data_IF_602821107464
#
_entry.id   IF_602821107464
#
_cell.length_a   1.000
_cell.length_b   1.000
_cell.length_c   1.000
_cell.angle_alpha   90.00
_cell.angle_beta   90.00
_cell.angle_gamma   90.00
#
_symmetry.space_group_name_H-M   'P 1'
#
loop_
_entity.id
_entity.type
_entity.pdbx_description
1 polymer ?
#
# COMPACT_ATOMS: atom_id res chain seq x y z
N UNK A 1 -5.81 -6.01 -24.64
CA UNK A 1 -4.88 -7.02 -25.31
C UNK A 1 -3.71 -6.48 -25.93
N UNK A 2 -3.70 -5.47 -26.57
CA UNK A 2 -2.69 -4.80 -27.15
C UNK A 2 -1.81 -3.78 -26.53
N UNK A 3 -2.29 -3.76 -24.91
CA UNK A 3 -1.13 -2.66 -24.07
C UNK A 3 0.18 -3.81 -23.62
N UNK A 4 0.17 -5.00 -23.04
CA UNK A 4 0.25 -6.04 -22.71
C UNK A 4 1.71 -6.26 -23.82
N UNK A 5 1.13 -6.76 -24.99
CA UNK A 5 1.82 -6.69 -26.04
C UNK A 5 2.74 -5.95 -26.38
N UNK A 6 2.36 -4.47 -26.35
CA UNK A 6 3.29 -3.50 -26.59
C UNK A 6 4.28 -3.17 -25.21
N UNK A 7 4.07 -3.59 -24.33
CA UNK A 7 4.98 -3.70 -22.80
C UNK A 7 5.94 -5.03 -23.04
N UNK A 8 5.55 -6.02 -23.76
CA UNK A 8 6.40 -7.12 -23.77
C UNK A 8 7.41 -6.76 -25.23
N UNK A 9 7.18 -6.30 -25.83
CA UNK A 9 7.73 -5.44 -27.31
C UNK A 9 8.72 -4.61 -26.82
N UNK A 10 8.71 -3.50 -25.57
CA UNK A 10 9.13 -2.34 -25.04
C UNK A 10 10.73 -3.23 -24.43
N UNK A 11 10.22 -4.58 -23.66
CA UNK A 11 11.17 -5.26 -23.00
C UNK A 11 12.22 -6.29 -23.97
N UNK A 12 11.24 -7.06 -25.05
CA UNK A 12 12.61 -7.39 -25.75
C UNK A 12 12.87 -6.77 -26.76
N UNK A 13 12.61 -5.05 -27.28
CA UNK A 13 13.45 -4.55 -27.81
C UNK A 13 14.80 -4.20 -27.29
N UNK A 14 15.51 -4.71 -27.06
CA UNK A 14 16.75 -4.67 -26.33
C UNK A 14 17.21 -3.09 -25.90
N UNK A 15 17.43 -2.47 -24.26
CA UNK A 15 17.59 -1.05 -24.22
C UNK A 15 19.16 -0.78 -25.06
N UNK A 16 18.90 0.34 -25.93
CA UNK A 16 19.65 0.78 -27.06
C UNK A 16 19.34 1.93 -26.46
N UNK A 17 20.94 2.35 -25.75
CA UNK A 17 21.00 3.54 -25.12
C UNK A 17 21.20 4.92 -26.47
N UNK A 18 20.52 5.98 -26.51
CA UNK A 18 20.67 6.41 -27.65
C UNK A 18 21.26 7.74 -26.94
N UNK A 19 22.31 8.16 -28.14
CA UNK A 19 23.11 9.47 -27.40
C UNK A 19 22.61 10.80 -27.73
N UNK A 20 22.73 11.61 -26.56
CA UNK A 20 22.11 12.76 -26.64
C UNK A 20 23.11 13.80 -26.25
N UNK A 21 23.00 15.19 -26.73
CA UNK A 21 23.96 16.46 -25.55
C UNK A 21 23.17 16.98 -24.93
N UNK A 22 23.53 17.23 -24.00
CA UNK A 22 23.14 17.42 -22.09
C UNK A 22 24.18 18.71 -21.67
N UNK A 23 23.83 19.52 -20.96
CA UNK A 23 24.77 20.07 -19.97
C UNK A 23 25.25 18.97 -18.84
N UNK A 24 26.55 19.04 -17.99
CA UNK A 24 27.15 17.80 -17.41
C UNK A 24 26.65 17.82 -16.31
N UNK A 25 25.78 19.23 -15.65
CA UNK A 25 25.06 19.51 -14.39
C UNK A 25 23.95 18.24 -14.73
N UNK A 26 22.91 17.83 -15.59
CA UNK A 26 21.86 17.31 -16.03
C UNK A 26 22.30 16.08 -16.56
N UNK A 27 23.09 15.53 -17.12
CA UNK A 27 23.54 14.59 -17.03
C UNK A 27 24.02 13.63 -16.00
N UNK A 28 24.90 14.50 -14.84
CA UNK A 28 25.31 13.74 -13.85
C UNK A 28 23.98 13.26 -13.07
N UNK A 29 23.04 14.02 -12.88
CA UNK A 29 21.70 13.64 -12.20
C UNK A 29 21.05 12.19 -13.00
N UNK A 30 21.24 12.47 -14.37
CA UNK A 30 20.88 10.84 -15.21
C UNK A 30 21.65 9.58 -14.88
N UNK A 31 22.28 9.96 -14.72
CA UNK A 31 23.52 8.99 -14.81
C UNK A 31 23.54 8.30 -13.19
N UNK A 32 23.37 9.06 -12.74
CA UNK A 32 23.16 8.61 -10.96
C UNK A 32 21.87 7.96 -10.89
N UNK A 33 20.96 8.51 -11.43
CA UNK A 33 19.60 7.26 -11.53
C UNK A 33 19.89 5.90 -12.00
N UNK A 34 20.61 5.92 -13.23
CA UNK A 34 20.80 5.08 -14.40
C UNK A 34 21.75 3.55 -13.52
N UNK A 35 22.79 4.05 -12.99
CA UNK A 35 23.85 3.64 -12.49
C UNK A 35 22.86 2.82 -10.80
N UNK A 36 22.25 4.05 -10.14
CA UNK A 36 21.60 3.60 -8.77
C UNK A 36 20.59 2.50 -9.33
N UNK A 37 19.66 2.40 -10.03
CA UNK A 37 18.86 1.54 -10.85
C UNK A 37 19.65 -0.12 -11.09
N UNK A 38 20.72 -0.20 -11.70
CA UNK A 38 21.49 -1.25 -11.80
C UNK A 38 22.25 -2.00 -10.74
N UNK A 39 21.75 -1.10 -9.08
CA UNK A 39 22.95 -1.72 -7.87
C UNK A 39 21.11 -2.26 -7.27
N UNK A 40 20.37 -1.99 -7.97
CA UNK A 40 18.90 -2.48 -6.93
C UNK A 40 18.42 -3.43 -7.97
N UNK A 41 18.63 -4.58 -6.62
CA UNK A 41 17.39 -5.96 -7.18
C UNK A 41 15.71 -5.87 -7.17
N UNK A 42 15.12 -5.53 -8.29
CA UNK A 42 13.65 -5.50 -7.93
C UNK A 42 13.04 -6.58 -7.14
N UNK A 43 13.28 -7.42 -7.48
CA UNK A 43 12.48 -8.53 -6.96
C UNK A 43 12.89 -8.72 -4.99
N UNK A 44 14.45 -8.37 -4.83
CA UNK A 44 14.50 -8.56 -3.85
C UNK A 44 13.87 -7.07 -3.01
N UNK A 45 13.93 -6.21 -3.49
CA UNK A 45 12.97 -4.97 -3.04
C UNK A 45 11.78 -5.20 -2.82
N UNK A 46 11.61 -5.59 -3.83
CA UNK A 46 9.67 -6.58 -3.20
C UNK A 46 9.17 -7.05 -2.27
N UNK A 47 10.19 -8.40 -1.96
CA UNK A 47 10.55 -8.84 -0.84
C UNK A 47 10.21 -8.12 -0.14
N UNK A 48 11.72 -7.32 0.51
CA UNK A 48 12.04 -7.10 1.38
C UNK A 48 10.61 -5.82 2.17
N UNK A 49 10.04 -5.15 1.05
CA UNK A 49 8.94 -4.46 1.57
C UNK A 49 7.34 -5.22 1.90
N UNK A 50 7.04 -6.13 1.38
CA UNK A 50 6.39 -7.03 1.68
C UNK A 50 6.54 -7.55 3.20
N UNK A 51 7.45 -7.99 3.65
CA UNK A 51 8.24 -8.68 4.61
C UNK A 51 7.76 -7.44 5.84
N UNK A 52 8.73 -6.28 5.34
CA UNK A 52 8.62 -5.29 6.23
C UNK A 52 7.52 -4.74 6.66
N UNK A 53 6.29 -4.83 5.66
CA UNK A 53 4.24 -4.41 5.73
C UNK A 53 4.12 -5.45 6.95
N UNK A 54 4.58 -6.92 6.68
CA UNK A 54 4.01 -8.33 7.25
C UNK A 54 4.35 -7.97 9.19
N UNK A 55 5.20 -7.52 9.42
CA UNK A 55 6.26 -7.46 10.64
C UNK A 55 6.33 -6.42 11.06
N UNK A 56 6.55 -5.02 10.47
CA UNK A 56 6.14 -3.68 11.07
C UNK A 56 5.69 -3.14 10.63
N UNK A 57 4.38 -3.31 9.76
CA UNK A 57 3.42 -2.68 9.46
C UNK A 57 2.74 -1.95 10.72
N UNK A 58 2.50 -0.70 10.09
CA UNK A 58 1.42 0.12 11.58
C UNK A 58 0.19 0.99 10.85
N UNK A 59 -0.75 0.74 10.97
CA UNK A 59 -2.00 1.29 10.42
C UNK A 59 -2.76 1.99 11.45
N UNK A 60 -3.00 3.30 11.49
CA UNK A 60 -3.95 4.04 12.31
C UNK A 60 -5.40 4.66 11.97
N UNK A 61 -6.08 4.40 12.73
CA UNK A 61 -7.72 4.39 12.14
C UNK A 61 -8.15 5.43 12.84
N UNK A 62 -8.21 6.61 12.81
CA UNK A 62 -8.74 7.83 13.20
C UNK A 62 -10.36 7.89 13.06
N UNK A 63 -11.23 8.74 14.27
CA UNK A 63 -12.35 8.33 14.24
C UNK A 63 -13.44 7.86 14.28
N UNK A 64 -12.51 6.49 14.77
CA UNK A 64 -13.59 5.30 14.71
C UNK A 64 -14.69 5.32 15.60
N UNK A 65 -14.66 6.37 16.10
CA UNK A 65 -16.42 6.33 17.28
C UNK A 65 -17.52 7.03 16.82
N UNK A 66 -16.95 7.29 15.25
CA UNK A 66 -18.11 7.67 13.77
C UNK A 66 -18.50 6.28 13.33
N UNK A 67 -18.67 5.32 13.26
CA UNK A 67 -18.61 4.26 13.02
C UNK A 67 -19.21 3.28 13.79
N UNK A 68 -18.94 3.64 15.56
CA UNK A 68 -19.46 3.20 16.59
C UNK A 68 -21.01 3.25 16.48
N UNK A 69 -22.19 2.09 17.04
CA UNK A 69 -23.45 2.67 17.42
C UNK A 69 -23.95 3.59 18.29
N UNK A 70 -24.53 4.63 17.85
CA UNK A 70 -24.95 5.62 19.41
C UNK A 70 -26.26 4.90 19.51
N UNK A 71 -26.92 4.38 20.83
CA UNK A 71 -27.99 3.44 21.37
C UNK A 71 -29.13 3.38 20.16
N UNK A 72 -29.72 2.60 20.61
CA UNK A 72 -31.22 1.77 20.27
C UNK A 72 -32.47 2.21 19.05
N UNK A 73 -31.78 3.35 18.56
CA UNK A 73 -32.15 3.95 17.91
C UNK A 73 -32.39 3.63 16.19
N UNK A 74 -33.42 2.22 15.70
CA UNK A 74 -32.60 1.77 14.30
C UNK A 74 -33.16 2.89 13.08
N UNK A 75 -31.79 3.63 12.81
CA UNK A 75 -31.95 4.23 12.15
C UNK A 75 -30.93 3.87 10.39
N UNK A 76 -30.50 4.84 9.61
CA UNK A 76 -29.45 4.50 8.58
C UNK A 76 -27.88 3.66 9.02
N UNK A 77 -28.19 2.76 10.11
CA UNK A 77 -27.03 2.43 11.01
C UNK A 77 -26.35 1.21 9.62
N UNK A 78 -26.94 0.96 8.89
CA UNK A 78 -26.17 -0.20 8.04
C UNK A 78 -24.97 -0.13 7.33
N UNK A 79 -25.01 1.50 6.68
CA UNK A 79 -23.62 1.65 6.07
C UNK A 79 -22.73 1.74 7.58
N UNK A 80 -22.93 2.26 8.39
CA UNK A 80 -22.06 2.26 9.65
C UNK A 80 -21.07 0.99 10.23
N UNK A 81 -22.00 -0.05 10.20
CA UNK A 81 -21.89 -1.61 10.86
C UNK A 81 -21.23 -2.06 9.60
N UNK A 82 -21.53 -1.76 8.37
CA UNK A 82 -20.97 -2.28 6.95
C UNK A 82 -19.27 -2.09 7.04
N UNK A 83 -18.82 -0.78 7.33
CA UNK A 83 -17.15 -0.21 7.37
C UNK A 83 -16.51 -0.95 8.46
N UNK A 84 -17.40 -1.29 9.90
CA UNK A 84 -16.42 -2.32 10.71
C UNK A 84 -16.60 -3.52 10.57
N UNK A 85 -17.57 -4.05 10.01
CA UNK A 85 -17.93 -5.73 9.10
C UNK A 85 -16.64 -5.62 7.74
N UNK A 86 -16.63 -4.71 7.46
CA UNK A 86 -15.41 -4.77 6.12
C UNK A 86 -14.29 -4.33 6.33
N UNK A 87 -13.95 -4.00 7.92
CA UNK A 87 -12.72 -3.80 8.63
C UNK A 87 -12.45 -4.89 9.50
N UNK A 88 -13.02 -5.79 9.43
CA UNK A 88 -12.77 -6.75 10.30
C UNK A 88 -11.59 -7.97 10.35
N UNK A 89 -11.92 -8.40 8.52
CA UNK A 89 -10.81 -9.17 7.51
C UNK A 89 -9.29 -8.98 8.22
N UNK A 90 -9.22 -7.31 8.05
CA UNK A 90 -7.90 -6.75 8.02
C UNK A 90 -7.24 -7.14 9.44
N UNK A 91 -8.22 -7.00 10.59
CA UNK A 91 -7.86 -6.55 11.97
C UNK A 91 -7.29 -8.43 12.72
N UNK A 92 -8.37 -8.99 11.99
CA UNK A 92 -8.41 -10.52 12.32
C UNK A 92 -7.08 -11.13 11.60
N UNK A 93 -6.57 -10.72 10.31
CA UNK A 93 -5.80 -11.49 9.39
C UNK A 93 -6.70 -12.03 8.21
N UNK A 94 -5.96 -11.07 7.51
CA UNK A 94 -6.57 -11.74 6.01
C UNK A 94 -5.06 -11.38 4.94
N UNK A 95 -5.24 -12.07 3.74
CA UNK A 95 -4.16 -12.18 2.52
C UNK A 95 -4.64 -10.46 1.51
N UNK A 96 -3.96 -9.99 1.27
CA UNK A 96 -4.73 -8.35 0.69
C UNK A 96 -3.61 -8.90 -0.59
N UNK A 97 -4.21 -8.75 -1.68
CA UNK A 97 -3.02 -8.54 -2.91
C UNK A 97 -3.22 -7.10 -3.94
N UNK A 98 -1.62 -7.18 -3.23
CA UNK A 98 -1.32 -5.40 -3.90
C UNK A 98 -0.31 -5.66 -5.34
N UNK A 99 -0.32 -4.41 -6.05
CA UNK A 99 0.79 -4.45 -7.14
C UNK A 99 2.48 -4.93 -6.78
N UNK A 100 2.49 -5.30 -5.85
CA UNK A 100 4.15 -5.57 -5.01
C UNK A 100 4.17 -6.77 -4.86
N UNK A 101 3.04 -7.24 -4.56
CA UNK A 101 3.08 -9.36 -4.02
C UNK A 101 1.26 -9.25 -3.08
N UNK A 102 1.23 -10.03 -2.49
CA UNK A 102 0.49 -10.56 -1.77
C UNK A 102 1.24 -10.64 -0.35
N UNK A 103 0.36 -9.83 0.69
CA UNK A 103 0.27 -9.21 1.46
C UNK A 103 -0.61 -9.72 3.04
N UNK A 104 -0.15 -10.16 3.91
CA UNK A 104 -0.63 -10.98 5.04
C UNK A 104 -0.57 -10.06 6.24
N UNK A 105 -1.64 -9.51 6.46
CA UNK A 105 -2.27 -8.53 7.56
C UNK A 105 -2.22 -9.15 9.28
N UNK A 106 -2.03 -10.70 9.36
CA UNK A 106 -2.06 -10.70 11.14
C UNK A 106 -1.05 -10.56 12.30
N UNK A 107 -0.13 -9.58 11.65
CA UNK A 107 1.11 -8.89 12.38
C UNK A 107 1.33 -7.55 12.24
N UNK A 108 0.49 -7.15 11.57
CA UNK A 108 0.54 -5.52 11.32
C UNK A 108 -0.31 -5.14 12.63
N UNK A 109 0.20 -3.79 13.23
CA UNK A 109 -0.21 -3.12 14.18
C UNK A 109 -1.35 -2.35 13.81
N UNK A 110 -2.53 -2.26 14.18
CA UNK A 110 -3.86 -1.43 14.17
C UNK A 110 -3.66 -0.60 15.52
N UNK A 111 -3.79 0.66 15.52
CA UNK A 111 -3.77 1.66 16.12
C UNK A 111 -5.29 2.16 16.03
N UNK A 112 -6.02 2.65 16.72
CA UNK A 112 -7.59 3.09 16.44
C UNK A 112 -7.94 4.33 17.72
N UNK A 113 -8.35 5.30 17.17
CA UNK A 113 -8.33 6.61 17.87
C UNK A 113 -10.18 7.46 17.38
N UNK A 114 -10.28 7.89 18.80
CA UNK A 114 -12.05 8.08 18.94
C UNK A 114 -11.95 9.41 19.66
N UNK A 115 -13.08 10.55 19.75
CA UNK A 115 -13.02 11.16 21.24
C UNK A 115 -13.85 10.20 22.08
N UNK A 116 -15.06 9.53 21.55
CA UNK A 116 -15.50 8.85 22.40
C UNK A 116 -17.09 9.59 23.16
N UNK A 117 -17.43 11.15 22.82
CA UNK A 117 -17.93 11.89 23.93
C UNK A 117 -19.05 11.33 24.23
N UNK A 118 -19.58 10.36 24.57
CA UNK A 118 -20.62 9.16 25.84
C UNK A 118 -19.82 8.22 25.71
N UNK A 119 -18.93 7.69 26.30
CA UNK A 119 -18.38 6.29 27.09
C UNK A 119 -18.57 6.11 28.12
N UNK A 120 -19.25 5.11 28.44
CA UNK A 120 -19.16 3.91 29.05
C UNK A 120 -17.80 3.52 28.18
N UNK A 121 -16.66 2.97 28.98
CA UNK A 121 -16.18 2.42 28.26
C UNK A 121 -16.21 0.83 28.53
N UNK A 122 -16.34 0.22 27.06
CA UNK A 122 -16.64 -1.10 27.03
C UNK A 122 -15.29 -1.62 27.98
#
# INVERSE_FOLDING_TARGET
MTSQLQSMFQNLGGQKQKPRKLKIKDAMKLLVEEEAAKLVNPEELKQDAIDAVEQHGIVFIDEIDKICKRGETSGPDVSREGVQRDLLPLVEGCTVSTKHGMVKTDHILFIASGAFPGGEAV
#
